data_IF_606052125759
#
_entry.id   IF_606052125759
#
_cell.length_a   1.000
_cell.length_b   1.000
_cell.length_c   1.000
_cell.angle_alpha   90.00
_cell.angle_beta   90.00
_cell.angle_gamma   90.00
#
_symmetry.space_group_name_H-M   'P 1'
#
loop_
_entity.id
_entity.type
_entity.pdbx_description
1 polymer ?
#
# COMPACT_ATOMS: atom_id res chain seq x y z
N UNK A 1 5.61 42.53 0.65
CA UNK A 1 5.69 41.39 -0.22
C UNK A 1 5.59 40.47 0.36
N UNK A 2 3.46 40.17 0.39
CA UNK A 2 3.65 38.66 1.11
C UNK A 2 3.56 37.96 -0.13
N UNK A 3 4.36 36.75 -0.41
CA UNK A 3 4.58 35.90 -1.23
C UNK A 3 3.68 34.74 -0.59
N UNK A 4 2.84 34.93 -1.05
CA UNK A 4 1.55 33.60 -0.64
C UNK A 4 1.57 32.74 -1.68
N UNK A 5 3.09 32.09 -2.05
CA UNK A 5 2.38 30.92 -3.38
C UNK A 5 1.92 29.64 -2.26
N UNK A 6 1.10 29.64 -2.99
CA UNK A 6 -1.02 29.31 -3.11
C UNK A 6 -0.14 27.91 -3.59
N UNK A 7 -0.48 27.26 -2.30
CA UNK A 7 -0.74 25.21 -2.69
C UNK A 7 -2.00 25.05 -3.12
N UNK A 8 -1.20 25.05 -4.15
CA UNK A 8 -2.89 24.50 -5.43
C UNK A 8 -3.03 23.07 -4.54
N UNK A 9 -3.83 23.03 -3.46
CA UNK A 9 -4.16 21.78 -3.77
C UNK A 9 -5.17 21.79 -4.53
N UNK A 10 -5.42 20.25 -5.53
CA UNK A 10 -6.61 20.64 -6.56
C UNK A 10 -7.70 20.86 -6.84
N UNK A 11 -7.98 21.91 -7.42
CA UNK A 11 -9.13 22.53 -7.95
C UNK A 11 -10.62 22.07 -7.30
N UNK A 12 -11.38 22.17 -6.98
CA UNK A 12 -12.71 21.90 -6.25
C UNK A 12 -13.58 20.83 -6.87
N UNK A 13 -13.14 20.78 -8.35
CA UNK A 13 -13.48 20.07 -9.39
C UNK A 13 -12.39 18.83 -9.71
N UNK A 14 -11.04 18.79 -9.62
CA UNK A 14 -10.22 17.64 -9.71
C UNK A 14 -10.24 16.79 -8.43
N UNK A 15 -10.79 17.45 -7.27
CA UNK A 15 -11.06 16.39 -6.13
C UNK A 15 -11.97 15.53 -6.37
N UNK A 16 -13.32 16.32 -6.96
CA UNK A 16 -14.80 15.72 -7.26
C UNK A 16 -14.31 14.49 -8.41
N UNK A 17 -13.35 14.96 -9.37
CA UNK A 17 -12.86 13.41 -10.15
C UNK A 17 -12.36 12.84 -9.36
N UNK A 18 -10.96 12.78 -8.70
CA UNK A 18 -10.56 11.84 -7.86
C UNK A 18 -11.69 10.86 -6.87
N UNK A 19 -12.73 11.69 -6.20
CA UNK A 19 -13.59 11.09 -5.86
C UNK A 19 -14.46 10.28 -6.95
N UNK A 20 -14.77 10.51 -8.04
CA UNK A 20 -15.76 9.77 -8.54
C UNK A 20 -14.93 8.57 -9.38
N UNK A 21 -13.15 8.92 -9.93
CA UNK A 21 -12.45 7.82 -10.00
C UNK A 21 -12.65 6.96 -8.55
N UNK A 22 -12.35 6.89 -7.77
CA UNK A 22 -12.15 5.76 -6.87
C UNK A 22 -13.35 5.02 -5.94
N UNK A 23 -14.21 5.61 -6.55
CA UNK A 23 -16.13 4.71 -6.64
C UNK A 23 -16.35 4.16 -7.90
N UNK A 24 -15.47 4.76 -8.95
CA UNK A 24 -15.99 3.57 -10.32
C UNK A 24 -14.84 2.56 -10.15
N UNK A 25 -13.63 2.76 -9.62
CA UNK A 25 -12.84 1.34 -9.31
C UNK A 25 -13.30 0.76 -8.21
N UNK A 26 -13.69 0.75 -7.48
CA UNK A 26 -14.49 0.24 -6.19
C UNK A 26 -15.25 -0.48 -6.78
N UNK A 27 -16.46 -0.04 -6.98
CA UNK A 27 -17.68 -0.32 -7.51
C UNK A 27 -17.44 -1.67 -8.86
N UNK A 28 -16.49 -1.28 -9.92
CA UNK A 28 -15.83 -2.48 -11.12
C UNK A 28 -15.18 -3.75 -10.23
N UNK A 29 -14.20 -3.31 -9.12
CA UNK A 29 -13.50 -3.96 -8.57
C UNK A 29 -14.18 -4.83 -7.76
N UNK A 30 -15.62 -4.44 -6.63
CA UNK A 30 -16.65 -5.08 -6.04
C UNK A 30 -17.39 -6.15 -6.75
N UNK A 31 -18.08 -5.28 -7.82
CA UNK A 31 -19.01 -5.76 -8.58
C UNK A 31 -18.76 -6.50 -9.81
N UNK A 32 -17.57 -6.81 -9.92
CA UNK A 32 -17.00 -7.42 -11.53
C UNK A 32 -16.22 -8.32 -11.05
N UNK A 33 -15.08 -7.96 -10.50
CA UNK A 33 -13.71 -8.49 -10.78
C UNK A 33 -13.35 -9.30 -9.84
N UNK A 34 -13.99 -9.10 -8.31
CA UNK A 34 -14.06 -10.01 -7.46
C UNK A 34 -14.51 -11.49 -7.58
N UNK A 35 -16.18 -11.18 -8.11
CA UNK A 35 -17.25 -12.52 -8.27
C UNK A 35 -16.58 -13.24 -9.05
N UNK A 36 -15.50 -12.65 -10.48
CA UNK A 36 -15.17 -13.10 -11.51
C UNK A 36 -14.06 -14.29 -11.48
N UNK A 37 -13.82 -13.16 -10.37
CA UNK A 37 -11.94 -13.84 -10.20
C UNK A 37 -11.75 -14.53 -9.11
N UNK A 38 -12.71 -14.96 -7.64
CA UNK A 38 -12.91 -15.58 -6.57
C UNK A 38 -13.32 -17.33 -7.43
N UNK A 39 -14.63 -17.34 -8.70
CA UNK A 39 -14.31 -18.14 -9.05
C UNK A 39 -13.98 -19.04 -9.91
N UNK A 40 -12.42 -18.45 -10.01
CA UNK A 40 -11.22 -18.97 -11.20
C UNK A 40 -9.69 -19.03 -10.55
N UNK A 41 -9.64 -18.63 -9.89
CA UNK A 41 -8.38 -18.11 -8.98
C UNK A 41 -8.54 -18.68 -7.36
N UNK A 42 -7.00 -19.41 -6.94
CA UNK A 42 -6.79 -19.51 -5.46
C UNK A 42 -6.69 -18.70 -4.76
N UNK A 43 -7.35 -18.24 -3.57
CA UNK A 43 -7.46 -17.37 -2.57
C UNK A 43 -6.01 -16.62 -2.05
N UNK A 44 -4.99 -16.99 -2.47
CA UNK A 44 -3.44 -16.22 -2.48
C UNK A 44 -3.65 -15.13 -3.40
N UNK A 45 -3.91 -16.07 -4.76
CA UNK A 45 -3.82 -14.93 -5.50
C UNK A 45 -4.60 -13.68 -5.70
N UNK A 46 -6.29 -13.92 -5.15
CA UNK A 46 -6.97 -13.02 -5.12
C UNK A 46 -6.92 -11.75 -3.97
N UNK A 47 -6.24 -12.19 -2.47
CA UNK A 47 -5.68 -11.62 -1.67
C UNK A 47 -4.60 -10.15 -2.39
N UNK A 48 -3.84 -10.98 -3.44
CA UNK A 48 -2.91 -10.15 -3.91
C UNK A 48 -3.34 -8.96 -4.86
N UNK A 49 -4.73 -9.25 -5.46
CA UNK A 49 -5.41 -8.57 -6.63
C UNK A 49 -5.80 -7.54 -5.17
N UNK A 50 -5.94 -7.17 -4.01
CA UNK A 50 -6.44 -6.32 -2.86
C UNK A 50 -5.26 -5.45 -2.94
N UNK A 51 -3.70 -5.72 -3.19
CA UNK A 51 -2.61 -5.34 -3.22
C UNK A 51 -2.74 -4.26 -4.63
N UNK A 52 -2.81 -5.05 -5.54
CA UNK A 52 -2.63 -4.50 -6.58
C UNK A 52 -3.48 -3.01 -6.32
N UNK A 53 -4.83 -3.59 -6.12
CA UNK A 53 -6.00 -2.55 -6.41
C UNK A 53 -5.33 -1.32 -5.54
N UNK A 54 -4.98 -1.20 -4.25
CA UNK A 54 -4.21 -0.55 -3.62
C UNK A 54 -3.21 0.52 -4.45
N UNK A 55 -2.52 -0.56 -5.24
CA UNK A 55 -1.64 0.54 -6.25
C UNK A 55 -2.41 1.48 -7.19
N UNK A 56 -3.09 0.86 -7.81
CA UNK A 56 -4.47 2.07 -8.98
C UNK A 56 -5.28 2.82 -8.01
N UNK A 57 -5.31 2.40 -6.59
CA UNK A 57 -6.45 3.58 -5.83
C UNK A 57 -5.12 4.73 -5.77
N UNK A 58 -4.09 4.39 -4.85
CA UNK A 58 -3.38 4.96 -4.05
C UNK A 58 -2.06 5.94 -5.06
N UNK A 59 -1.58 5.31 -5.73
CA UNK A 59 0.13 5.61 -6.38
C UNK A 59 -0.41 6.86 -7.33
N UNK A 60 -1.69 7.38 -7.96
CA UNK A 60 -2.00 8.38 -9.17
C UNK A 60 -2.02 9.33 -8.24
N UNK A 61 -3.28 9.28 -6.92
CA UNK A 61 -3.47 10.15 -6.16
C UNK A 61 -2.65 11.06 -5.16
N UNK A 62 -1.92 9.97 -4.62
CA UNK A 62 -0.62 10.17 -4.04
C UNK A 62 0.39 11.37 -4.29
N UNK A 63 0.27 11.58 -6.39
CA UNK A 63 1.58 12.21 -6.37
C UNK A 63 1.04 13.31 -7.25
N UNK A 64 -0.55 13.06 -7.42
CA UNK A 64 -1.31 14.80 -7.62
C UNK A 64 -1.74 15.18 -6.71
N UNK A 65 -2.62 15.00 -5.33
CA UNK A 65 -3.07 15.32 -4.45
C UNK A 65 -2.53 14.35 -3.06
N UNK A 66 -0.85 14.94 -2.48
CA UNK A 66 -1.32 14.07 -1.34
C UNK A 66 -1.26 14.03 -0.34
N UNK A 67 -2.17 15.44 0.17
CA UNK A 67 -2.79 15.80 1.47
C UNK A 67 -4.24 15.17 1.45
N UNK A 68 -4.79 15.19 0.35
CA UNK A 68 -5.67 14.57 -0.37
C UNK A 68 -5.98 13.77 0.32
N UNK A 69 -4.85 12.43 -0.50
CA UNK A 69 -4.27 11.13 0.13
C UNK A 69 -4.27 11.01 1.44
N UNK A 70 -3.96 11.93 2.50
CA UNK A 70 -3.44 11.81 3.71
C UNK A 70 -4.48 11.84 4.77
N UNK A 71 -5.47 12.48 4.12
CA UNK A 71 -6.72 12.74 4.91
C UNK A 71 -7.69 11.20 4.53
N UNK A 72 -7.58 11.23 3.43
CA UNK A 72 -8.29 9.58 2.85
C UNK A 72 -7.49 8.84 3.82
N UNK A 73 -6.08 8.38 3.47
CA UNK A 73 -6.03 7.31 4.66
C UNK A 73 -6.49 7.22 5.97
N UNK A 74 -6.53 8.50 6.60
CA UNK A 74 -6.80 8.82 7.77
C UNK A 74 -8.28 8.28 7.93
N UNK A 75 -9.24 8.92 7.31
CA UNK A 75 -10.66 8.38 7.36
C UNK A 75 -10.92 6.98 6.75
N UNK A 76 -10.55 6.25 5.77
CA UNK A 76 -10.25 4.72 5.65
C UNK A 76 -9.82 4.27 6.61
N UNK A 77 -8.91 4.36 7.84
CA UNK A 77 -8.36 3.79 8.54
C UNK A 77 -9.27 3.74 9.73
N UNK A 78 -10.12 5.03 10.47
CA UNK A 78 -10.73 5.61 10.97
C UNK A 78 -11.96 4.37 10.80
N UNK A 79 -12.58 4.10 9.77
CA UNK A 79 -13.36 3.43 9.15
C UNK A 79 -13.31 1.74 9.53
N UNK A 80 -11.94 1.67 8.87
CA UNK A 80 -11.78 -0.04 9.17
C UNK A 80 -11.32 -0.18 10.55
N UNK A 81 -10.97 0.38 11.72
CA UNK A 81 -11.11 0.41 13.15
C UNK A 81 -11.84 0.45 13.97
N UNK A 82 -13.34 1.42 12.84
CA UNK A 82 -14.89 1.27 13.67
C UNK A 82 -15.40 -0.14 12.97
N UNK A 83 -15.59 -0.52 11.60
CA UNK A 83 -15.98 -1.56 11.18
C UNK A 83 -15.64 -2.86 12.18
N UNK A 84 -13.71 -3.38 12.53
CA UNK A 84 -13.61 -3.54 13.03
C UNK A 84 -14.43 -3.66 14.72
N UNK A 85 -14.31 -3.09 15.56
CA UNK A 85 -14.95 -2.55 16.43
C UNK A 85 -16.46 -3.27 16.22
N UNK A 86 -16.97 -2.77 15.20
CA UNK A 86 -18.57 -3.31 15.14
C UNK A 86 -18.32 -5.24 14.89
N UNK A 87 -17.90 -6.09 14.33
CA UNK A 87 -17.61 -6.55 14.29
C UNK A 87 -17.28 -7.56 15.19
N UNK A 88 -16.06 -7.36 16.05
CA UNK A 88 -15.82 -7.50 17.44
C UNK A 88 -16.95 -7.77 18.49
N UNK A 89 -17.90 -6.30 18.41
CA UNK A 89 -19.01 -6.30 19.57
C UNK A 89 -20.00 -7.23 19.10
N UNK A 90 -19.54 -8.05 18.13
CA UNK A 90 -20.68 -8.96 17.39
C UNK A 90 -22.48 -8.04 17.40
N UNK A 91 -22.03 -6.51 17.32
CA UNK A 91 -23.42 -5.41 16.92
C UNK A 91 -24.51 -5.91 15.88
N UNK A 92 -25.41 -6.64 16.39
CA UNK A 92 -26.43 -6.84 15.37
C UNK A 92 -26.11 -7.72 14.03
N UNK A 93 -27.14 -6.94 13.04
CA UNK A 93 -26.75 -7.23 11.44
C UNK A 93 -25.32 -7.21 11.08
N UNK A 94 -25.26 -5.30 11.14
CA UNK A 94 -23.90 -4.83 10.81
C UNK A 94 -22.64 -5.61 11.25
N UNK A 95 -22.37 -6.12 12.10
CA UNK A 95 -21.45 -7.00 12.80
C UNK A 95 -21.03 -8.07 11.95
N UNK A 96 -22.50 -8.87 12.07
CA UNK A 96 -22.55 -9.94 11.19
C UNK A 96 -21.81 -9.80 9.23
N UNK A 97 -22.38 -8.94 8.71
CA UNK A 97 -22.41 -8.28 7.25
C UNK A 97 -20.78 -8.17 7.51
N UNK A 98 -20.15 -7.40 8.08
CA UNK A 98 -18.65 -7.14 8.10
C UNK A 98 -17.96 -8.38 8.44
N UNK A 99 -18.13 -9.23 9.33
CA UNK A 99 -17.80 -10.60 9.02
C UNK A 99 -17.68 -11.61 8.43
N UNK A 100 -18.93 -11.52 7.49
CA UNK A 100 -18.97 -12.12 6.29
C UNK A 100 -17.97 -11.50 5.17
N UNK A 101 -17.61 -10.41 5.38
CA UNK A 101 -17.24 -9.55 4.39
C UNK A 101 -15.58 -9.73 4.40
N UNK A 102 -14.92 -9.50 5.85
CA UNK A 102 -13.87 -9.97 6.01
C UNK A 102 -13.20 -11.06 5.88
N UNK A 103 -14.12 -12.17 5.82
CA UNK A 103 -13.76 -13.51 5.13
C UNK A 103 -13.36 -13.65 3.86
N UNK A 104 -13.50 -12.39 3.29
CA UNK A 104 -13.00 -12.53 1.89
C UNK A 104 -11.56 -12.07 1.72
N UNK A 105 -10.69 -11.60 2.65
CA UNK A 105 -9.88 -10.51 2.66
C UNK A 105 -8.73 -11.35 3.69
N UNK A 106 -9.25 -12.18 4.57
CA UNK A 106 -8.33 -13.33 5.55
C UNK A 106 -8.13 -14.57 4.89
N UNK A 107 -6.64 -15.12 5.57
CA UNK A 107 -6.26 -16.10 4.83
C UNK A 107 -6.36 -17.23 6.04
N UNK A 108 -6.89 -18.73 5.79
CA UNK A 108 -7.00 -19.48 6.54
C UNK A 108 -6.59 -19.80 8.06
N UNK A 109 -5.52 -19.01 8.03
CA UNK A 109 -4.94 -18.97 9.68
C UNK A 109 -5.52 -18.33 10.44
N UNK A 110 -6.02 -16.91 9.96
CA UNK A 110 -6.62 -15.77 10.65
C UNK A 110 -8.21 -16.22 10.62
N UNK A 111 -8.74 -16.61 9.60
CA UNK A 111 -9.96 -17.44 9.57
C UNK A 111 -10.49 -18.44 10.01
N UNK A 112 -9.82 -18.79 10.98
CA UNK A 112 -9.72 -20.32 11.80
C UNK A 112 -10.12 -19.04 13.40
N UNK A 113 -9.17 -18.39 13.25
CA UNK A 113 -9.20 -17.52 14.68
C UNK A 113 -10.70 -17.10 14.72
N UNK A 114 -10.55 -15.77 13.71
CA UNK A 114 -11.96 -15.68 13.56
C UNK A 114 -13.48 -15.74 13.54
N UNK A 115 -13.02 -17.24 12.49
CA UNK A 115 -14.62 -18.31 12.89
C UNK A 115 -14.64 -18.81 14.04
N UNK A 116 -13.63 -19.43 14.25
CA UNK A 116 -13.84 -19.97 15.98
C UNK A 116 -14.64 -19.18 16.75
N UNK A 117 -14.01 -17.50 16.94
CA UNK A 117 -14.21 -16.50 17.74
C UNK A 117 -15.68 -16.27 17.79
N UNK A 118 -16.69 -15.93 16.34
CA UNK A 118 -17.93 -16.24 15.79
C UNK A 118 -18.87 -17.32 15.77
N UNK A 119 -17.97 -18.38 15.68
CA UNK A 119 -19.06 -19.77 15.54
C UNK A 119 -19.43 -20.36 16.87
N UNK A 120 -18.56 -20.13 18.23
CA UNK A 120 -19.33 -20.51 19.41
C UNK A 120 -19.86 -20.14 20.10
N UNK A 121 -21.29 -19.53 20.03
CA UNK A 121 -22.26 -19.27 20.63
C UNK A 121 -22.61 -20.52 22.15
N UNK A 122 -22.51 -20.13 23.35
CA UNK A 122 -22.96 -21.09 24.16
C UNK A 122 -21.68 -22.23 24.52
N UNK A 123 -20.22 -22.06 24.64
CA UNK A 123 -19.81 -23.01 26.12
C UNK A 123 -18.42 -22.65 26.22
N UNK A 124 -17.84 -21.98 27.91
CA UNK A 124 -16.69 -22.28 28.21
C UNK A 124 -15.37 -22.21 27.39
N UNK A 125 -14.76 -21.02 26.84
CA UNK A 125 -13.42 -21.32 26.66
C UNK A 125 -12.77 -19.63 27.48
N UNK A 126 -12.13 -19.77 28.39
CA UNK A 126 -11.76 -18.74 29.21
C UNK A 126 -10.95 -17.88 28.40
N UNK A 127 -10.76 -17.17 26.98
CA UNK A 127 -9.89 -17.09 25.99
C UNK A 127 -9.89 -15.40 26.26
N UNK A 128 -9.64 -14.44 25.85
CA UNK A 128 -9.94 -13.27 26.08
C UNK A 128 -9.82 -13.03 24.41
N UNK A 129 -10.83 -12.45 23.87
CA UNK A 129 -10.68 -11.91 22.36
C UNK A 129 -11.09 -12.28 21.35
N UNK A 130 -11.88 -12.09 20.54
CA UNK A 130 -12.24 -12.42 18.95
C UNK A 130 -10.87 -12.02 18.24
N UNK A 131 -10.52 -13.15 17.59
CA UNK A 131 -9.59 -12.55 17.02
C UNK A 131 -9.32 -11.17 16.13
N UNK A 132 -8.12 -10.71 16.41
CA UNK A 132 -8.85 -9.61 15.61
C UNK A 132 -8.49 -9.43 14.14
N UNK A 133 -9.29 -9.28 13.19
CA UNK A 133 -8.97 -8.98 11.83
C UNK A 133 -7.68 -7.64 10.90
N UNK A 134 -6.44 -7.75 11.34
CA UNK A 134 -6.06 -6.84 10.94
C UNK A 134 -5.36 -6.73 9.93
N UNK A 135 -5.16 -7.52 9.11
CA UNK A 135 -4.86 -7.64 7.56
C UNK A 135 -5.21 -6.38 6.93
N UNK A 136 -6.40 -5.87 6.37
CA UNK A 136 -6.90 -4.75 5.89
C UNK A 136 -6.15 -3.33 6.62
N UNK A 137 -6.22 -3.87 7.68
CA UNK A 137 -5.92 -1.97 8.38
C UNK A 137 -4.46 -2.19 8.40
N UNK A 138 -3.77 -3.21 8.07
CA UNK A 138 -1.89 -3.59 7.96
C UNK A 138 -2.10 -2.93 6.91
N UNK A 139 -2.29 -3.62 5.71
CA UNK A 139 -2.56 -3.18 4.39
C UNK A 139 -2.49 -1.69 4.12
N UNK A 140 -3.23 -0.79 4.45
CA UNK A 140 -3.75 0.67 4.77
C UNK A 140 -2.81 0.93 5.07
N UNK A 141 -2.32 0.79 6.55
CA UNK A 141 -1.64 1.39 7.20
C UNK A 141 0.00 1.70 7.01
N UNK A 142 0.37 0.20 6.13
CA UNK A 142 1.69 0.16 5.59
C UNK A 142 1.96 1.10 4.38
N UNK A 143 0.38 1.43 3.50
CA UNK A 143 0.75 2.25 2.61
C UNK A 143 0.79 3.87 2.82
N UNK A 144 0.30 3.86 4.02
CA UNK A 144 -0.03 5.56 4.90
C UNK A 144 0.77 6.32 5.54
N UNK A 145 1.63 4.89 6.06
CA UNK A 145 2.62 5.74 6.93
C UNK A 145 3.95 6.42 6.20
N UNK A 146 4.00 6.09 5.40
CA UNK A 146 5.33 6.64 4.50
C UNK A 146 4.88 8.14 4.20
N UNK A 147 3.90 8.36 3.61
CA UNK A 147 3.33 9.62 3.20
C UNK A 147 3.25 10.30 4.80
N UNK A 148 2.69 9.77 5.58
CA UNK A 148 2.34 10.80 6.99
C UNK A 148 3.58 11.21 7.36
N UNK A 149 4.64 10.21 7.70
CA UNK A 149 6.28 10.31 8.25
C UNK A 149 6.90 11.52 7.54
N UNK A 150 6.73 11.22 5.65
CA UNK A 150 7.17 11.82 5.06
C UNK A 150 7.42 13.35 5.15
N UNK A 151 5.34 13.46 4.98
CA UNK A 151 4.63 14.61 5.84
C UNK A 151 5.44 15.31 6.99
N UNK A 152 5.03 14.87 7.67
CA UNK A 152 5.74 15.49 9.30
C UNK A 152 7.30 15.62 9.09
N UNK A 153 8.21 15.04 8.59
CA UNK A 153 9.51 15.43 8.62
C UNK A 153 9.85 16.36 7.59
N UNK A 154 9.10 16.79 6.91
CA UNK A 154 9.52 17.61 5.56
C UNK A 154 8.87 18.96 5.43
N UNK A 155 7.76 19.02 7.06
CA UNK A 155 6.99 20.80 7.27
C UNK A 155 7.20 21.47 7.45
N UNK A 156 8.36 21.53 7.63
CA UNK A 156 9.85 22.25 8.35
C UNK A 156 10.40 22.62 7.43
N UNK A 157 10.93 22.04 6.57
CA UNK A 157 11.69 22.32 5.17
C UNK A 157 11.55 22.90 4.21
N UNK A 158 11.42 24.39 4.40
CA UNK A 158 11.11 24.88 2.98
C UNK A 158 11.39 26.64 2.78
N UNK A 159 11.76 26.38 1.41
CA UNK A 159 11.90 25.79 0.50
C UNK A 159 12.49 24.96 0.09
N UNK A 160 12.16 23.50 -0.34
CA UNK A 160 12.26 22.29 -1.17
C UNK A 160 12.65 22.58 -2.52
N UNK A 161 14.25 22.15 -2.71
CA UNK A 161 14.48 22.46 -4.18
C UNK A 161 13.81 21.33 -5.53
N UNK A 162 14.15 21.30 -6.68
CA UNK A 162 13.25 20.69 -7.30
C UNK A 162 13.59 19.34 -7.26
N UNK A 163 14.66 19.03 -7.04
CA UNK A 163 15.39 17.14 -6.84
C UNK A 163 14.86 16.82 -5.52
N UNK A 164 14.43 17.61 -4.36
CA UNK A 164 14.20 17.17 -2.92
C UNK A 164 12.80 16.88 -3.02
N UNK A 165 12.11 17.76 -3.93
CA UNK A 165 10.33 17.73 -3.95
C UNK A 165 9.99 16.36 -4.62
N UNK A 166 11.22 16.02 -5.77
CA UNK A 166 10.97 14.60 -6.65
C UNK A 166 11.61 13.08 -5.60
N UNK A 167 12.65 13.09 -4.67
CA UNK A 167 12.82 12.30 -3.32
C UNK A 167 12.07 12.28 -2.25
N UNK A 168 10.91 13.49 -2.10
CA UNK A 168 9.65 13.54 -1.26
C UNK A 168 8.46 12.52 -2.21
N UNK A 169 8.47 13.19 -3.10
CA UNK A 169 6.87 12.78 -4.10
C UNK A 169 7.48 10.40 -4.04
N UNK A 170 8.66 10.40 -4.41
CA UNK A 170 9.39 8.65 -4.39
C UNK A 170 8.91 8.27 -2.53
N UNK A 171 9.39 8.98 -2.03
CA UNK A 171 8.95 8.43 -0.26
C UNK A 171 7.70 8.51 0.18
N UNK A 172 6.62 8.92 -0.45
CA UNK A 172 5.58 9.42 -0.08
C UNK A 172 4.84 7.92 -0.66
N UNK A 173 5.16 7.27 -1.82
CA UNK A 173 4.96 6.25 -2.70
C UNK A 173 5.92 5.14 -1.85
N UNK A 174 6.60 5.28 -0.90
CA UNK A 174 7.40 3.81 -0.59
C UNK A 174 6.67 2.35 0.25
N UNK A 175 5.15 2.85 0.40
CA UNK A 175 4.33 1.27 1.31
C UNK A 175 3.97 1.24 0.20
N UNK A 176 2.84 2.44 -1.04
CA UNK A 176 2.29 1.72 -2.23
C UNK A 176 3.42 0.74 -3.12
N UNK A 177 4.46 1.06 -3.00
CA UNK A 177 5.62 -0.19 -3.67
C UNK A 177 6.15 -0.85 -3.27
N UNK A 178 6.34 -0.95 -2.29
CA UNK A 178 6.97 -2.10 -1.02
C UNK A 178 5.96 -3.35 -1.17
N UNK A 179 4.16 -2.77 -0.55
CA UNK A 179 3.66 -3.92 -0.24
C UNK A 179 2.82 -4.08 -1.78
N UNK A 180 1.68 -2.94 -2.17
CA UNK A 180 1.52 -3.54 -3.22
C UNK A 180 1.70 -3.68 -4.49
N UNK A 181 3.17 -3.56 -4.94
CA UNK A 181 3.47 -3.60 -5.98
C UNK A 181 4.87 -5.36 -5.74
N UNK A 182 5.44 -4.40 -4.89
CA UNK A 182 6.72 -5.58 -4.30
C UNK A 182 5.78 -7.11 -3.96
N UNK A 183 5.58 -7.16 -2.67
CA UNK A 183 4.60 -7.98 -2.11
C UNK A 183 3.58 -8.71 -2.80
N UNK A 184 3.08 -8.27 -3.90
CA UNK A 184 2.52 -8.90 -4.62
C UNK A 184 3.00 -9.69 -5.96
N UNK A 185 3.93 -9.20 -6.15
CA UNK A 185 4.59 -9.44 -7.60
C UNK A 185 5.42 -10.73 -6.80
N UNK A 186 6.16 -10.24 -5.39
CA UNK A 186 6.79 -12.03 -4.85
C UNK A 186 5.75 -13.27 -4.96
N UNK A 187 4.90 -12.57 -4.32
CA UNK A 187 3.59 -13.65 -4.00
C UNK A 187 3.07 -14.61 -5.36
N UNK A 188 3.24 -13.61 -6.03
CA UNK A 188 2.15 -14.09 -7.41
C UNK A 188 3.01 -14.97 -8.29
N UNK A 189 4.57 -14.54 -8.16
CA UNK A 189 5.79 -15.02 -9.22
C UNK A 189 6.01 -16.20 -8.45
N UNK A 190 6.06 -16.18 -8.03
CA UNK A 190 6.78 -16.92 -6.06
C UNK A 190 6.33 -18.44 -5.90
N UNK A 191 4.96 -17.94 -6.41
CA UNK A 191 3.90 -19.27 -6.22
C UNK A 191 3.94 -19.95 -7.64
N UNK A 192 3.57 -19.07 -8.44
CA UNK A 192 4.10 -19.90 -10.34
C UNK A 192 4.58 -20.55 -10.60
N UNK A 193 5.75 -19.89 -10.88
CA UNK A 193 7.10 -20.09 -11.30
C UNK A 193 8.24 -20.27 -10.35
N UNK A 194 8.25 -19.97 -8.83
CA UNK A 194 8.94 -20.06 -7.93
C UNK A 194 9.85 -21.50 -6.99
N UNK A 195 10.50 -22.19 -7.70
CA UNK A 195 11.51 -23.41 -7.50
C UNK A 195 12.25 -23.39 -6.31
N UNK A 196 13.26 -22.36 -6.64
CA UNK A 196 14.37 -22.24 -5.60
C UNK A 196 13.95 -21.66 -4.30
N UNK A 197 13.81 -22.14 -3.14
CA UNK A 197 13.74 -21.57 -1.71
C UNK A 197 14.94 -21.51 -1.12
N UNK A 198 14.39 -19.80 -0.48
CA UNK A 198 15.49 -19.65 0.66
C UNK A 198 15.65 -20.45 1.72
N UNK A 199 16.88 -20.62 2.07
CA UNK A 199 16.85 -21.52 3.52
C UNK A 199 16.10 -20.83 4.72
N UNK A 200 15.81 -21.58 5.17
CA UNK A 200 14.63 -21.88 6.32
C UNK A 200 13.82 -20.45 6.27
N UNK A 201 13.12 -20.29 4.83
CA UNK A 201 12.03 -19.74 4.64
C UNK A 201 11.08 -19.86 3.73
N UNK A 202 9.97 -19.70 3.33
CA UNK A 202 8.69 -20.22 2.40
C UNK A 202 8.83 -19.16 1.27
N UNK A 203 9.45 -18.31 1.43
CA UNK A 203 9.99 -17.81 0.10
C UNK A 203 10.77 -18.01 -1.20
N UNK A 204 10.75 -17.97 -2.29
CA UNK A 204 11.36 -18.14 -3.37
C UNK A 204 11.98 -17.16 -3.88
N UNK A 205 13.50 -17.76 -4.52
CA UNK A 205 14.16 -16.59 -4.98
C UNK A 205 13.46 -16.05 -6.25
N UNK A 206 12.82 -16.53 -6.83
CA UNK A 206 11.97 -15.97 -8.31
C UNK A 206 11.05 -15.53 -7.56
N UNK A 207 10.54 -15.41 -6.47
CA UNK A 207 9.68 -14.62 -5.92
C UNK A 207 10.16 -13.22 -5.60
N UNK A 208 11.75 -13.19 -4.88
CA UNK A 208 12.67 -12.29 -4.57
C UNK A 208 12.83 -11.53 -5.55
N UNK A 209 13.56 -11.99 -6.83
CA UNK A 209 13.93 -11.37 -8.19
C UNK A 209 12.91 -10.23 -8.80
N UNK A 210 11.37 -10.94 -8.85
CA UNK A 210 10.00 -10.62 -9.27
C UNK A 210 9.50 -8.95 -8.28
N UNK A 211 9.97 -9.22 -7.23
CA UNK A 211 9.90 -8.10 -5.77
C UNK A 211 10.43 -6.97 -6.14
N UNK A 212 12.24 -7.49 -6.46
CA UNK A 212 13.04 -6.17 -6.88
C UNK A 212 12.92 -5.35 -8.21
N UNK A 213 12.46 -6.76 -9.29
CA UNK A 213 12.36 -5.79 -10.69
C UNK A 213 11.14 -4.61 -10.60
N UNK A 214 9.61 -5.33 -9.46
CA UNK A 214 8.57 -4.75 -9.53
C UNK A 214 8.89 -3.16 -9.18
N UNK A 215 9.65 -3.54 -8.17
CA UNK A 215 10.32 -2.06 -7.48
C UNK A 215 10.90 -0.93 -8.35
N UNK A 216 12.00 -1.20 -9.26
CA UNK A 216 12.54 -0.75 -10.35
C UNK A 216 11.94 -0.16 -11.29
N UNK A 217 11.00 -1.05 -11.77
CA UNK A 217 9.89 -0.62 -13.04
C UNK A 217 8.94 0.24 -11.97
N UNK A 218 8.11 0.34 -10.97
CA UNK A 218 7.42 0.81 -10.51
C UNK A 218 8.14 2.36 -10.12
N UNK A 219 9.36 2.17 -9.51
CA UNK A 219 9.66 3.84 -9.58
C UNK A 219 10.76 4.43 -10.62
N UNK A 220 10.79 3.82 -11.87
CA UNK A 220 11.17 4.43 -13.02
C UNK A 220 10.09 4.93 -13.58
N UNK A 221 8.99 3.86 -14.05
CA UNK A 221 7.31 4.86 -14.10
C UNK A 221 6.94 5.63 -13.85
N UNK A 222 6.75 5.72 -12.44
CA UNK A 222 6.74 6.97 -11.71
C UNK A 222 7.64 8.42 -11.61
N UNK A 223 8.99 7.98 -11.71
CA UNK A 223 9.84 8.93 -12.23
C UNK A 223 9.51 9.71 -13.59
N UNK A 224 9.15 8.95 -14.21
CA UNK A 224 9.31 9.79 -15.84
C UNK A 224 7.08 10.61 -15.40
N UNK A 225 6.22 9.94 -14.72
CA UNK A 225 5.49 10.18 -14.64
C UNK A 225 5.28 11.85 -14.06
N UNK A 226 6.09 11.77 -12.69
CA UNK A 226 6.30 12.91 -12.10
C UNK A 226 7.11 14.23 -12.74
N UNK A 227 8.11 13.62 -13.55
CA UNK A 227 9.00 14.47 -14.53
C UNK A 227 7.74 15.26 -15.37
N UNK A 228 7.15 14.40 -16.34
CA UNK A 228 6.32 14.91 -17.15
C UNK A 228 5.22 15.87 -16.74
N UNK A 229 4.68 15.56 -15.89
CA UNK A 229 4.39 16.80 -15.14
C UNK A 229 5.15 17.82 -14.76
N UNK A 230 5.90 17.77 -13.87
CA UNK A 230 6.96 19.21 -13.21
C UNK A 230 7.68 19.57 -14.71
N UNK A 231 7.89 19.65 -15.96
CA UNK A 231 8.39 19.84 -16.97
C UNK A 231 7.70 20.39 -18.05
N UNK A 232 6.41 19.72 -17.74
CA UNK A 232 4.85 20.85 -18.33
C UNK A 232 4.24 21.90 -17.59
N UNK A 233 4.91 22.17 -15.98
CA UNK A 233 3.98 23.01 -15.03
C UNK A 233 5.48 23.97 -15.03
N UNK A 234 6.54 23.86 -14.95
CA UNK A 234 7.81 24.85 -14.77
C UNK A 234 8.84 24.73 -14.90
N UNK A 235 9.10 24.43 -16.11
CA UNK A 235 10.03 24.36 -17.93
C UNK A 235 11.58 23.95 -16.60
N UNK A 236 11.58 23.01 -16.08
CA UNK A 236 12.62 21.83 -15.45
C UNK A 236 13.64 21.28 -16.42
N UNK A 237 14.06 22.07 -16.62
CA UNK A 237 15.50 20.92 -17.64
C UNK A 237 15.67 20.33 -17.31
N UNK A 238 16.01 19.13 -18.01
CA UNK A 238 16.77 17.72 -17.88
C UNK A 238 17.95 17.91 -16.69
N UNK A 239 19.08 18.96 -16.67
CA UNK A 239 19.74 18.55 -15.25
C UNK A 239 18.84 18.05 -13.87
N UNK A 240 18.07 18.19 -13.58
CA UNK A 240 17.65 17.66 -12.68
C UNK A 240 17.13 16.06 -12.10
N UNK A 241 17.47 15.72 -13.15
CA UNK A 241 17.74 14.35 -13.32
C UNK A 241 18.59 13.46 -13.32
N UNK A 242 19.55 14.24 -13.38
CA UNK A 242 21.28 13.70 -12.72
C UNK A 242 21.46 13.33 -11.71
N UNK A 243 20.55 13.68 -10.34
CA UNK A 243 20.45 13.83 -8.97
C UNK A 243 19.84 12.31 -8.21
N UNK A 244 19.00 12.09 -9.20
CA UNK A 244 18.05 10.89 -8.59
C UNK A 244 18.48 9.52 -9.11
N UNK A 245 19.93 8.96 -9.06
CA UNK A 245 20.78 7.66 -9.31
C UNK A 245 19.47 6.80 -9.12
N UNK A 246 19.17 5.94 -10.54
CA UNK A 246 18.55 4.53 -10.12
C UNK A 246 19.29 3.86 -9.53
N UNK A 247 20.64 3.79 -9.84
CA UNK A 247 21.48 2.66 -9.16
C UNK A 247 21.31 2.39 -7.64
N UNK A 248 21.75 3.52 -7.18
CA UNK A 248 21.71 3.36 -5.67
C UNK A 248 19.88 2.69 -5.28
N UNK A 249 19.48 2.79 -6.05
CA UNK A 249 17.60 2.73 -5.46
C UNK A 249 17.49 1.33 -6.12
N UNK A 250 17.97 0.65 -7.34
CA UNK A 250 18.33 -1.10 -7.46
C UNK A 250 18.88 -1.17 -6.29
N UNK A 251 20.05 -0.84 -5.90
CA UNK A 251 20.92 -1.48 -4.29
C UNK A 251 19.69 -1.52 -3.61
N UNK A 252 18.90 -0.25 -3.33
CA UNK A 252 18.02 -0.24 -2.09
C UNK A 252 17.36 -1.30 -1.76
N UNK A 253 16.31 -1.49 -3.03
CA UNK A 253 15.03 -2.48 -3.50
C UNK A 253 16.09 -3.89 -3.59
N UNK A 254 16.99 -4.31 -3.64
CA UNK A 254 17.63 -5.61 -3.38
C UNK A 254 17.71 -5.90 -1.88
N UNK A 255 18.12 -4.63 -1.16
CA UNK A 255 18.03 -4.62 0.08
C UNK A 255 16.79 -5.46 0.66
N UNK A 256 15.85 -4.45 0.31
CA UNK A 256 14.34 -4.61 0.79
C UNK A 256 14.11 -6.09 0.24
N UNK A 257 14.20 -6.44 -0.48
CA UNK A 257 13.92 -7.85 -1.15
C UNK A 257 14.16 -9.08 -0.57
N UNK A 258 15.45 -8.84 -0.15
CA UNK A 258 16.25 -9.94 0.78
C UNK A 258 15.41 -9.76 2.67
N UNK A 259 15.33 -8.43 3.00
CA UNK A 259 14.51 -8.11 3.82
C UNK A 259 13.32 -9.10 4.02
N UNK A 260 12.41 -8.55 2.78
CA UNK A 260 11.21 -9.46 2.81
C UNK A 260 11.34 -10.95 2.76
N UNK A 261 12.87 -11.46 2.20
CA UNK A 261 12.74 -13.18 2.10
C UNK A 261 13.21 -13.43 3.58
N UNK A 262 13.96 -12.26 4.30
CA UNK A 262 14.21 -13.05 5.77
C UNK A 262 13.77 -12.87 6.98
N UNK A 263 11.91 -11.74 6.55
CA UNK A 263 11.18 -11.54 7.70
C UNK A 263 9.74 -12.71 7.67
N UNK A 264 9.34 -12.72 8.70
CA UNK A 264 8.48 -13.75 8.71
C UNK A 264 6.59 -13.28 9.31
N UNK A 265 6.66 -11.51 10.28
CA UNK A 265 5.86 -11.74 11.02
C UNK A 265 5.26 -10.38 10.81
N UNK A 266 5.50 -9.24 10.15
CA UNK A 266 5.37 -7.81 9.76
C UNK A 266 5.64 -7.28 8.66
N UNK A 267 5.85 -8.02 7.12
CA UNK A 267 6.33 -7.45 6.19
C UNK A 267 5.65 -6.12 5.53
N UNK A 268 4.27 -6.01 5.62
CA UNK A 268 3.71 -5.29 6.18
C UNK A 268 3.48 -3.34 6.67
N UNK A 269 4.56 -3.86 7.47
CA UNK A 269 5.37 -2.36 7.94
C UNK A 269 6.49 -1.93 7.89
N UNK A 270 6.94 -3.02 8.17
CA UNK A 270 8.64 -3.02 7.89
C UNK A 270 9.44 -3.07 6.67
N UNK A 271 9.17 -3.50 5.47
CA UNK A 271 9.02 -3.28 4.51
C UNK A 271 8.92 -1.46 3.83
N UNK A 272 7.76 -1.28 4.12
CA UNK A 272 7.24 0.23 3.47
C UNK A 272 8.34 1.00 4.46
N UNK A 273 8.42 0.97 5.59
CA UNK A 273 9.40 1.57 6.61
C UNK A 273 11.14 1.37 6.35
N UNK A 274 11.37 0.46 6.08
CA UNK A 274 13.45 0.32 5.39
C UNK A 274 12.99 1.07 3.94
N UNK A 275 12.17 1.17 3.49
CA UNK A 275 12.02 1.64 1.58
C UNK A 275 12.33 3.36 2.25
N UNK A 276 11.16 3.81 3.00
CA UNK A 276 11.26 5.03 3.28
C UNK A 276 12.48 5.60 3.77
N UNK A 277 13.28 4.84 4.62
CA UNK A 277 14.22 5.36 5.42
C UNK A 277 15.12 5.29 4.44
N UNK A 278 15.99 4.50 3.24
CA UNK A 278 16.58 4.26 2.34
C UNK A 278 16.44 5.56 1.20
N UNK A 279 15.31 5.78 1.28
CA UNK A 279 14.92 6.44 0.10
C UNK A 279 14.96 8.20 0.48
N UNK A 280 14.83 8.12 2.15
CA UNK A 280 15.18 9.85 2.68
C UNK A 280 16.69 9.77 2.67
N UNK A 281 17.23 9.18 2.75
CA UNK A 281 18.75 9.12 2.60
C UNK A 281 20.06 9.58 1.63
N UNK A 282 18.63 9.93 0.37
CA UNK A 282 19.50 9.96 -0.77
C UNK A 282 19.20 11.61 -1.60
#
# INVERSE_FOLDING_TARGET
MRVGHLRKGGSSLERVYVLVYWASLLVLFFAIVVPMLEARLERIVVRKLFHLLAVVLFAPVTIADPDLMSLAYAGATALLVIAEAFRVAKAGAVGRFIGTLWCRFVDEREMTEASYAYSKDKAQSNRPGSALVLTPIYLLIGCALPLWISHFLFQSCRPVSGAAQMNLAQMNLAGVAAIGVGDAMAAIVGKTIGRNKWPDSSRTFEGSFSFWIGLVVFYTVMQHSIFSDAAYHAGITANSMKTSSMGYKCVLFLMVSLLEACTTQMDNLVLPLFTLTGLGLC
#
